data_IF_773630341321
#
_entry.id   IF_773630341321
#
_cell.length_a   1.000
_cell.length_b   1.000
_cell.length_c   1.000
_cell.angle_alpha   90.00
_cell.angle_beta   90.00
_cell.angle_gamma   90.00
#
_symmetry.space_group_name_H-M   'P 1'
#
loop_
_entity.id
_entity.type
_entity.pdbx_description
1 polymer ?
#
# COMPACT_ATOMS: atom_id res chain seq x y z
N UNK A 1 12.31 -10.30 1.37
CA UNK A 1 11.61 -11.13 0.29
C UNK A 1 11.65 -11.59 -1.01
N UNK A 2 12.22 -10.49 -1.77
CA UNK A 2 12.82 -11.11 -3.26
C UNK A 2 13.19 -12.05 -3.69
N UNK A 3 14.43 -11.26 -2.64
CA UNK A 3 15.65 -12.57 -2.67
C UNK A 3 15.22 -14.27 -2.18
N UNK A 4 14.67 -13.86 -0.90
CA UNK A 4 13.81 -15.39 -0.25
C UNK A 4 13.15 -16.25 -1.72
N UNK A 5 12.35 -15.23 -1.98
CA UNK A 5 11.74 -16.25 -2.93
C UNK A 5 12.26 -16.46 -4.19
N UNK A 6 13.48 -15.83 -4.33
CA UNK A 6 14.43 -16.11 -5.35
C UNK A 6 15.47 -18.13 -5.13
N UNK A 7 15.88 -17.62 -3.73
CA UNK A 7 16.41 -18.99 -2.90
C UNK A 7 15.68 -19.90 -3.26
N UNK A 8 14.11 -20.12 -3.10
CA UNK A 8 13.24 -21.03 -2.84
C UNK A 8 12.51 -21.30 -4.22
N UNK A 9 13.21 -20.46 -5.52
CA UNK A 9 12.96 -21.24 -6.99
C UNK A 9 11.18 -20.34 -7.18
N UNK A 10 10.69 -19.58 -6.08
CA UNK A 10 9.32 -18.62 -6.55
C UNK A 10 9.40 -17.54 -7.42
N UNK A 11 9.65 -17.63 -8.52
CA UNK A 11 9.82 -16.76 -9.56
C UNK A 11 9.12 -15.82 -9.66
N UNK A 12 7.60 -16.10 -9.28
CA UNK A 12 6.62 -15.31 -9.43
C UNK A 12 6.64 -14.41 -8.10
N UNK A 13 6.72 -14.97 -7.08
CA UNK A 13 7.46 -14.25 -5.83
C UNK A 13 8.20 -12.96 -5.56
N UNK A 14 9.46 -13.16 -6.55
CA UNK A 14 10.34 -12.88 -6.66
C UNK A 14 10.11 -11.54 -7.45
N UNK A 15 9.46 -11.53 -8.86
CA UNK A 15 8.94 -10.52 -9.51
C UNK A 15 8.12 -9.41 -8.81
N UNK A 16 6.88 -9.82 -7.75
CA UNK A 16 6.32 -9.17 -7.12
C UNK A 16 6.86 -8.61 -5.83
N UNK A 17 7.68 -8.69 -5.41
CA UNK A 17 8.66 -8.26 -4.51
C UNK A 17 9.62 -7.31 -4.60
N UNK A 18 9.84 -7.36 -6.07
CA UNK A 18 10.76 -6.42 -6.46
C UNK A 18 10.12 -4.96 -7.60
N UNK A 19 8.65 -5.13 -7.91
CA UNK A 19 7.86 -4.22 -8.09
C UNK A 19 7.10 -3.69 -6.79
N UNK A 20 7.00 -4.07 -5.78
CA UNK A 20 6.82 -3.47 -4.34
C UNK A 20 8.31 -2.81 -3.83
N UNK A 21 9.44 -3.36 -4.52
CA UNK A 21 10.16 -2.30 -3.76
C UNK A 21 10.14 -1.04 -4.68
N UNK A 22 10.10 -1.55 -6.31
CA UNK A 22 10.25 -0.33 -7.28
C UNK A 22 9.09 0.91 -6.95
N UNK A 23 8.06 0.60 -6.65
CA UNK A 23 7.06 1.12 -6.28
C UNK A 23 7.39 2.02 -5.01
N UNK A 24 7.23 1.48 -4.12
CA UNK A 24 7.71 1.79 -2.61
C UNK A 24 8.90 3.15 -2.66
N UNK A 25 10.13 2.65 -3.14
CA UNK A 25 11.18 3.81 -3.93
C UNK A 25 10.75 4.59 -4.52
N UNK A 26 9.66 4.89 -5.64
CA UNK A 26 9.43 5.61 -6.62
C UNK A 26 8.33 6.78 -5.63
N UNK A 27 7.13 5.86 -5.10
CA UNK A 27 6.73 6.72 -4.17
C UNK A 27 6.88 7.60 -2.94
N UNK A 28 8.09 7.21 -2.25
CA UNK A 28 9.32 7.59 -1.06
C UNK A 28 8.70 7.81 0.20
N UNK A 29 8.75 8.69 0.63
CA UNK A 29 8.50 9.19 1.92
C UNK A 29 7.10 9.72 2.05
N UNK A 30 6.74 10.68 0.42
CA UNK A 30 5.29 11.30 0.67
C UNK A 30 4.28 10.65 0.46
N UNK A 31 4.54 9.44 -0.23
CA UNK A 31 3.52 8.53 -0.67
C UNK A 31 3.63 7.70 0.37
N UNK A 32 3.88 7.67 1.81
CA UNK A 32 3.50 6.51 2.66
C UNK A 32 2.24 7.43 3.54
N UNK A 33 1.27 6.98 4.21
CA UNK A 33 0.35 7.42 4.46
C UNK A 33 1.10 7.54 6.46
N UNK A 34 0.33 8.90 6.51
CA UNK A 34 0.08 9.24 8.01
C UNK A 34 -0.63 8.09 9.08
N UNK A 35 0.20 7.84 10.29
CA UNK A 35 -0.57 6.94 11.26
C UNK A 35 -0.60 7.22 12.31
N UNK A 36 -2.15 7.12 13.10
CA UNK A 36 -2.54 7.24 14.08
C UNK A 36 -2.41 6.12 14.94
N UNK A 37 -2.42 6.08 16.72
CA UNK A 37 -2.46 5.58 17.42
C UNK A 37 -3.84 5.49 17.55
N UNK A 38 -4.50 4.14 17.74
CA UNK A 38 -5.85 3.88 18.46
C UNK A 38 -6.07 2.45 19.21
N UNK A 39 -7.05 2.21 19.13
CA UNK A 39 -8.19 1.14 19.75
C UNK A 39 -8.65 0.32 19.13
N UNK A 40 -8.97 -1.16 18.94
CA UNK A 40 -9.64 -1.82 18.34
C UNK A 40 -10.01 -2.90 19.30
N UNK A 41 -11.25 -3.45 19.38
CA UNK A 41 -12.07 -4.36 19.80
C UNK A 41 -11.93 -5.80 19.15
N UNK A 42 -10.57 -6.69 19.33
CA UNK A 42 -10.44 -8.21 19.02
C UNK A 42 -10.97 -8.96 19.63
N UNK A 43 -11.99 -10.07 19.06
CA UNK A 43 -12.47 -10.77 19.37
C UNK A 43 -11.56 -12.02 19.18
N UNK A 44 -10.97 -13.00 20.52
CA UNK A 44 -10.63 -14.29 20.52
C UNK A 44 -11.39 -14.88 21.39
N UNK A 45 -11.97 -16.29 20.12
CA UNK A 45 -13.05 -16.93 21.18
C UNK A 45 -13.98 -16.29 21.89
N UNK A 46 -14.67 -16.58 22.81
CA UNK A 46 -15.33 -15.97 23.78
C UNK A 46 -15.31 -14.37 24.37
N UNK A 47 -13.87 -14.27 24.35
CA UNK A 47 -13.38 -13.04 25.13
C UNK A 47 -13.04 -11.52 24.03
N UNK A 48 -14.03 -10.17 24.13
CA UNK A 48 -13.48 -9.57 23.72
C UNK A 48 -12.46 -8.67 24.09
N UNK A 49 -10.98 -8.47 23.44
CA UNK A 49 -9.94 -7.79 24.37
C UNK A 49 -10.14 -6.25 23.37
N UNK A 50 -9.46 -4.71 23.98
CA UNK A 50 -9.02 -3.97 23.95
C UNK A 50 -7.66 -4.15 23.22
N UNK A 51 -6.99 -3.69 21.56
CA UNK A 51 -5.74 -3.57 21.29
C UNK A 51 -5.60 -2.65 20.48
N UNK A 52 -4.28 -2.07 21.03
CA UNK A 52 -3.81 -1.10 20.64
C UNK A 52 -3.22 -1.75 19.02
N UNK A 53 -3.67 -0.35 18.01
CA UNK A 53 -3.46 -0.85 16.84
C UNK A 53 -3.11 0.72 15.92
N UNK A 54 -2.48 0.69 14.83
CA UNK A 54 -2.07 2.14 14.14
C UNK A 54 -3.39 2.31 13.13
N UNK A 55 -3.62 2.88 13.23
CA UNK A 55 -4.90 4.02 12.16
C UNK A 55 -3.83 4.22 10.75
N UNK A 56 -4.16 3.40 10.05
CA UNK A 56 -3.36 3.94 8.59
C UNK A 56 -4.13 4.87 7.88
N UNK A 57 -3.69 5.77 7.27
CA UNK A 57 -4.97 7.19 6.93
C UNK A 57 -5.00 7.15 5.25
N UNK A 58 -5.82 7.57 4.12
CA UNK A 58 -6.14 7.38 3.01
C UNK A 58 -5.56 8.20 2.52
N UNK A 59 -4.28 7.91 1.86
CA UNK A 59 -3.95 9.17 0.67
C UNK A 59 -4.72 9.27 -0.36
N UNK A 60 -5.39 10.47 -0.33
CA UNK A 60 -6.25 10.98 -1.51
C UNK A 60 -6.22 10.71 -3.18
N UNK A 61 -4.58 11.59 -3.19
CA UNK A 61 -3.57 11.43 -4.41
C UNK A 61 -3.17 10.21 -5.13
N UNK A 62 -3.65 9.38 -3.92
CA UNK A 62 -2.66 7.68 -4.24
C UNK A 62 -3.41 6.68 -5.28
N UNK A 63 -3.57 6.32 -6.54
CA UNK A 63 -4.22 5.33 -7.07
C UNK A 63 -4.43 3.86 -6.35
N UNK A 64 -5.63 3.76 -5.65
CA UNK A 64 -6.00 2.29 -4.66
C UNK A 64 -5.96 0.95 -5.17
N UNK A 65 -5.38 0.55 -6.48
CA UNK A 65 -3.74 0.00 -6.51
C UNK A 65 -2.99 -0.17 -5.46
N UNK A 66 -2.45 0.44 -5.12
CA UNK A 66 -1.66 0.25 -3.91
C UNK A 66 -1.77 0.44 -2.48
N UNK A 67 -3.33 0.30 -2.09
CA UNK A 67 -3.79 0.04 -0.71
C UNK A 67 -3.67 -1.23 -1.09
N UNK A 68 -4.25 -2.00 -1.89
CA UNK A 68 -3.86 -3.76 -1.80
C UNK A 68 -3.05 -4.27 -2.01
N UNK A 69 -2.20 -3.53 -2.48
CA UNK A 69 -0.59 -3.86 -2.89
C UNK A 69 0.06 -3.63 -1.20
N UNK A 70 0.39 -2.95 -0.64
CA UNK A 70 0.48 -2.46 0.81
C UNK A 70 -0.19 -3.77 1.92
N UNK A 71 -1.40 -4.25 1.57
CA UNK A 71 -1.79 -4.23 2.04
C UNK A 71 -1.52 -6.20 2.62
N UNK A 72 -0.84 -6.72 1.26
CA UNK A 72 -0.44 -7.82 1.02
C UNK A 72 1.01 -7.57 2.10
N UNK A 73 1.80 -6.48 1.62
CA UNK A 73 2.72 -6.01 2.19
C UNK A 73 3.07 -6.38 3.90
N UNK A 74 2.02 -5.56 4.33
CA UNK A 74 1.72 -5.80 5.79
C UNK A 74 1.06 -6.79 6.43
N UNK A 75 0.65 -8.03 5.48
CA UNK A 75 0.49 -8.92 6.21
C UNK A 75 1.53 -10.68 5.93
N UNK A 76 2.70 -9.99 5.34
CA UNK A 76 3.95 -10.84 5.16
C UNK A 76 4.58 -11.12 6.72
N UNK A 77 4.53 -10.55 7.26
CA UNK A 77 5.89 -10.73 8.69
C UNK A 77 4.72 -12.19 9.38
N UNK A 78 3.51 -11.80 9.24
CA UNK A 78 2.81 -12.79 9.53
C UNK A 78 2.29 -14.38 9.31
N UNK A 79 2.86 -14.47 8.25
CA UNK A 79 2.78 -15.48 6.78
C UNK A 79 4.04 -16.04 6.55
N UNK A 80 5.44 -15.60 6.88
CA UNK A 80 6.30 -16.03 6.92
C UNK A 80 7.40 -15.43 8.37
N UNK A 81 7.16 -16.99 9.15
CA UNK A 81 7.70 -16.73 10.57
C UNK A 81 9.13 -17.35 10.16
N UNK A 82 9.64 -17.58 9.41
CA UNK A 82 10.99 -17.93 9.27
C UNK A 82 11.84 -17.27 8.76
N UNK A 83 11.57 -15.70 8.54
CA UNK A 83 11.74 -14.76 7.49
C UNK A 83 11.74 -13.88 9.11
N UNK A 84 10.35 -13.51 9.25
CA UNK A 84 10.29 -12.30 10.25
C UNK A 84 10.11 -13.18 11.56
N UNK A 85 11.46 -13.71 12.51
CA UNK A 85 11.45 -14.36 13.39
C UNK A 85 10.85 -12.79 14.73
N UNK A 86 9.56 -12.80 15.17
CA UNK A 86 10.25 -11.90 16.15
C UNK A 86 10.70 -12.39 17.42
N UNK A 87 11.79 -11.40 17.73
CA UNK A 87 11.96 -11.60 19.00
C UNK A 87 11.52 -10.18 20.12
N UNK A 88 10.68 -10.35 21.04
CA UNK A 88 10.35 -8.93 21.75
C UNK A 88 8.65 -8.42 21.59
N UNK A 89 8.78 -7.46 21.15
CA UNK A 89 7.32 -6.52 21.64
C UNK A 89 6.47 -6.87 20.14
N UNK A 90 5.20 -7.50 20.03
CA UNK A 90 4.67 -7.90 19.19
C UNK A 90 4.37 -6.25 18.25
N UNK A 91 4.84 -6.44 17.14
CA UNK A 91 4.10 -4.88 16.34
C UNK A 91 2.81 -4.65 16.54
N UNK A 92 2.53 -3.42 17.05
CA UNK A 92 1.24 -3.10 16.56
C UNK A 92 0.00 -3.00 15.08
N UNK A 93 -1.16 -3.72 15.26
CA UNK A 93 -1.71 -3.76 14.25
C UNK A 93 -1.93 -3.12 13.20
N UNK A 94 -1.47 -2.88 12.07
CA UNK A 94 -2.03 -1.59 11.14
C UNK A 94 -3.31 -2.04 10.71
N UNK A 95 -4.42 -0.94 10.66
CA UNK A 95 -6.03 -0.99 10.45
C UNK A 95 -6.00 0.19 9.48
N UNK A 96 -6.45 -0.42 8.51
CA UNK A 96 -6.94 0.46 7.50
C UNK A 96 -8.27 1.45 7.55
N UNK A 97 -8.19 3.11 8.00
CA UNK A 97 -9.70 3.82 8.21
C UNK A 97 -9.38 4.41 7.08
N UNK A 98 -10.27 4.14 5.88
CA UNK A 98 -10.58 4.47 4.67
C UNK A 98 -11.36 5.87 4.66
N UNK A 99 -12.25 6.12 5.60
CA UNK A 99 -12.63 7.50 6.24
C UNK A 99 -12.13 8.74 6.32
N UNK A 100 -10.71 8.06 6.96
CA UNK A 100 -9.59 9.19 7.23
C UNK A 100 -8.45 9.43 6.13
N UNK A 101 -8.24 10.60 5.54
CA UNK A 101 -7.41 11.14 4.71
C UNK A 101 -6.28 11.73 5.55
N UNK A 102 -5.09 11.20 5.01
CA UNK A 102 -3.71 11.64 5.24
C UNK A 102 -3.66 13.20 4.69
N UNK A 103 -2.92 14.02 5.48
CA UNK A 103 -2.62 15.40 4.55
C UNK A 103 -1.09 15.33 3.66
N UNK A 104 -0.15 14.06 4.36
CA UNK A 104 1.03 13.76 3.34
C UNK A 104 0.58 14.48 1.95
N UNK A 105 1.29 14.87 1.15
CA UNK A 105 1.65 15.68 -0.16
C UNK A 105 2.21 14.55 -0.99
N UNK A 106 1.53 14.55 -2.29
CA UNK A 106 2.25 13.81 -3.46
C UNK A 106 3.73 14.16 -3.59
N UNK A 107 4.77 13.49 -3.68
CA UNK A 107 6.00 13.63 -4.36
C UNK A 107 5.93 13.95 -5.68
N UNK A 108 6.85 14.72 -6.30
CA UNK A 108 7.03 15.38 -7.23
C UNK A 108 7.22 13.99 -8.41
N UNK A 109 7.24 14.59 -9.70
CA UNK A 109 7.69 13.71 -11.06
C UNK A 109 7.15 12.06 -10.97
N UNK A 110 5.64 12.06 -9.91
CA UNK A 110 5.19 10.54 -10.07
C UNK A 110 4.76 10.49 -11.59
N UNK A 111 4.17 9.27 -11.63
CA UNK A 111 3.95 9.19 -13.25
C UNK A 111 2.27 9.24 -13.00
N UNK A 112 1.95 9.70 -14.19
CA UNK A 112 0.26 9.43 -13.90
C UNK A 112 -0.73 8.19 -13.38
N UNK A 113 0.00 7.39 -13.70
CA UNK A 113 -0.58 5.90 -13.10
C UNK A 113 -0.69 5.72 -11.69
N UNK A 114 -0.10 6.95 -11.05
CA UNK A 114 0.40 6.88 -9.66
C UNK A 114 -1.31 7.69 -8.86
N UNK A 115 -1.71 8.17 -9.40
CA UNK A 115 -3.14 9.03 -9.39
C UNK A 115 -4.31 8.24 -9.39
N UNK A 116 -4.93 8.45 -8.33
CA UNK A 116 -7.09 7.81 -9.22
C UNK A 116 -7.15 8.53 -10.22
N UNK A 117 -8.38 7.91 -11.13
CA UNK A 117 -8.48 9.09 -12.21
C UNK A 117 -9.25 10.12 -12.14
N UNK A 118 -9.17 11.53 -12.50
CA UNK A 118 -9.75 12.56 -12.46
C UNK A 118 -9.10 13.22 -11.29
N UNK A 119 -8.04 12.73 -10.40
CA UNK A 119 -7.27 13.46 -9.62
C UNK A 119 -6.78 14.72 -9.55
N UNK A 120 -5.90 14.29 -10.80
CA UNK A 120 -5.59 15.51 -11.75
C UNK A 120 -6.45 16.79 -12.44
N UNK A 121 -7.19 16.03 -12.56
CA UNK A 121 -8.33 16.93 -13.11
C UNK A 121 -8.81 17.86 -12.14
N UNK A 122 -8.78 17.63 -11.10
CA UNK A 122 -9.47 18.35 -9.82
C UNK A 122 -8.59 19.61 -9.03
N UNK A 123 -7.08 19.26 -9.75
CA UNK A 123 -6.14 20.24 -9.46
C UNK A 123 -5.90 21.53 -9.92
N UNK A 124 -6.39 22.79 -9.29
CA UNK A 124 -5.49 24.20 -9.66
C UNK A 124 -4.70 24.07 -10.80
N UNK A 125 -4.36 25.36 -11.82
CA UNK A 125 -3.33 25.00 -12.72
C UNK A 125 -1.56 24.74 -12.30
N UNK A 126 -1.76 25.55 -11.12
CA UNK A 126 -0.51 25.69 -10.19
C UNK A 126 -0.31 24.55 -9.33
N UNK A 127 -1.36 23.93 -9.13
CA UNK A 127 -1.27 22.91 -8.15
C UNK A 127 -0.37 21.63 -8.78
N UNK A 128 -1.05 21.56 -10.31
CA UNK A 128 -0.53 19.87 -11.07
C UNK A 128 0.75 21.14 -11.91
N UNK A 129 1.50 22.15 -12.26
CA UNK A 129 2.53 22.41 -12.04
C UNK A 129 3.74 21.71 -11.22
N UNK A 130 3.49 22.26 -9.54
CA UNK A 130 4.27 22.22 -8.77
C UNK A 130 4.41 20.71 -8.20
N UNK A 131 3.23 19.49 -8.92
CA UNK A 131 3.42 18.36 -9.33
C UNK A 131 4.49 17.84 -10.03
N UNK A 132 5.14 18.57 -11.17
CA UNK A 132 5.76 17.75 -12.08
C UNK A 132 5.84 16.65 -12.40
N UNK A 133 4.52 16.46 -13.28
CA UNK A 133 3.83 15.12 -13.25
C UNK A 133 5.03 14.34 -14.36
N UNK A 134 5.27 12.62 -14.18
CA UNK A 134 5.82 12.66 -15.09
C UNK A 134 5.35 12.16 -16.31
N UNK A 135 5.78 12.06 -17.42
CA UNK A 135 5.22 11.77 -19.07
C UNK A 135 5.85 10.45 -19.22
N UNK A 136 6.84 9.58 -18.05
CA UNK A 136 7.23 8.46 -18.75
C UNK A 136 5.99 7.45 -17.73
N UNK A 137 5.87 6.67 -19.36
CA UNK A 137 4.94 5.35 -19.03
C UNK A 137 5.23 4.40 -17.83
N UNK A 138 4.41 4.20 -17.04
CA UNK A 138 4.92 3.63 -15.81
C UNK A 138 3.59 2.68 -15.40
N UNK A 139 3.41 1.34 -16.42
CA UNK A 139 2.40 0.66 -16.39
C UNK A 139 2.57 -0.16 -14.65
N UNK A 140 0.99 -0.09 -14.16
CA UNK A 140 0.90 -0.74 -13.21
C UNK A 140 0.57 -2.41 -13.78
N UNK A 141 1.22 -2.80 -12.83
CA UNK A 141 1.73 -4.58 -13.32
C UNK A 141 0.53 -4.99 -12.73
N UNK A 142 0.18 -5.95 -13.44
CA UNK A 142 -0.75 -7.39 -12.76
C UNK A 142 -0.04 -8.34 -11.67
N UNK A 143 -0.62 -8.39 -10.40
CA UNK A 143 0.13 -9.43 -9.80
C UNK A 143 -0.80 -10.39 -9.47
N UNK A 144 -0.09 -11.79 -8.99
CA UNK A 144 -1.42 -12.55 -8.05
C UNK A 144 -0.52 -13.05 -6.41
N UNK A 145 -1.23 -12.91 -5.44
CA UNK A 145 -1.04 -13.48 -4.04
C UNK A 145 -1.92 -14.71 -4.08
N UNK A 146 -1.47 -15.47 -2.87
CA UNK A 146 -2.36 -16.53 -2.88
C UNK A 146 -3.37 -16.63 -3.76
N UNK A 147 -3.07 -16.99 -4.82
CA UNK A 147 -4.57 -17.50 -5.94
C UNK A 147 -5.02 -16.52 -6.40
N UNK A 148 -5.08 -15.09 -5.34
CA UNK A 148 -5.97 -13.74 -5.83
C UNK A 148 -5.21 -12.98 -7.09
N UNK A 149 -5.56 -12.70 -7.89
CA UNK A 149 -4.84 -11.78 -9.06
C UNK A 149 -5.58 -10.40 -8.73
N UNK A 150 -4.61 -9.26 -8.92
CA UNK A 150 -4.68 -8.16 -8.74
C UNK A 150 -4.24 -7.61 -10.21
N UNK A 151 -5.26 -6.45 -10.41
CA UNK A 151 -5.28 -5.58 -11.51
C UNK A 151 -5.25 -4.49 -11.39
N UNK A 152 -4.73 -3.27 -12.06
CA UNK A 152 -4.93 -1.74 -11.63
C UNK A 152 -6.22 -1.27 -12.55
N UNK A 153 -6.85 -2.24 -13.89
CA UNK A 153 -8.25 -1.93 -14.36
C UNK A 153 -9.12 -2.32 -13.22
N UNK A 154 -9.06 -3.44 -12.15
CA UNK A 154 -10.60 -3.70 -11.71
C UNK A 154 -10.74 -2.56 -10.39
N UNK A 155 -10.11 -1.68 -10.77
CA UNK A 155 -10.52 0.05 -10.05
C UNK A 155 -11.01 0.46 -10.44
N UNK A 156 -11.17 0.82 -11.66
CA UNK A 156 -12.36 1.81 -11.91
C UNK A 156 -14.11 1.62 -11.60
N UNK A 157 -14.49 0.39 -10.49
CA UNK A 157 -15.55 0.01 -10.45
C UNK A 157 -16.35 0.06 -9.23
N UNK A 158 -15.66 0.36 -8.27
CA UNK A 158 -15.90 0.48 -6.80
C UNK A 158 -16.16 2.16 -6.75
N UNK A 159 -17.26 2.36 -7.27
CA UNK A 159 -18.59 3.51 -6.31
C UNK A 159 -18.79 2.56 -5.09
N UNK A 160 -18.67 3.73 -4.41
CA UNK A 160 -20.38 3.89 -2.92
C UNK A 160 -21.11 2.84 -2.94
#
# INVERSE_FOLDING_TARGET
MAEVCHRRGNMQGQDFWQKVLAYTLRLGAGGMSDEDEGIESVVRGSRTKSEKVKIVKRLPFRHPYFEKLYDVVDQTPGLEELIFNQTGKRPLVRVRNRNSLSMCKPVTRLPRSFFPDGYLGQLFPFELDALQVSEEPWPLYEWTYNGVSYRAADHMNTTI
#
